data_IF_013422244075
#
_entry.id   IF_013422244075
#
_cell.length_a   1.000
_cell.length_b   1.000
_cell.length_c   1.000
_cell.angle_alpha   90.00
_cell.angle_beta   90.00
_cell.angle_gamma   90.00
#
_symmetry.space_group_name_H-M   'P 1'
#
loop_
_entity.id
_entity.type
_entity.pdbx_description
1 polymer ?
#
# COMPACT_ATOMS: atom_id res chain seq x y z
N UNK A 1 -0.24 0.70 12.80
CA UNK A 1 -1.16 -0.32 11.98
C UNK A 1 -1.59 0.38 11.00
N UNK A 2 -3.07 -0.09 9.98
CA UNK A 2 -3.42 1.07 9.31
C UNK A 2 -5.11 0.34 9.48
N UNK A 3 -5.87 0.80 9.74
CA UNK A 3 -7.40 0.78 9.85
C UNK A 3 -8.20 1.60 9.36
N UNK A 4 -9.38 1.73 9.49
CA UNK A 4 -10.57 2.51 8.64
C UNK A 4 -9.97 3.81 9.18
N UNK A 5 -10.17 4.79 8.73
CA UNK A 5 -10.38 6.59 8.48
C UNK A 5 -8.82 6.80 8.30
N UNK A 6 -7.60 5.64 8.22
CA UNK A 6 -6.35 5.93 8.46
C UNK A 6 -6.12 6.91 7.36
N UNK A 7 -4.83 7.68 7.01
CA UNK A 7 -4.41 8.46 5.28
C UNK A 7 -3.09 7.77 5.20
N UNK A 8 -2.84 7.57 4.13
CA UNK A 8 -1.82 6.73 3.94
C UNK A 8 -1.04 7.54 2.59
N UNK A 9 0.32 8.02 2.25
CA UNK A 9 0.97 8.34 0.84
C UNK A 9 0.67 7.10 0.17
N UNK A 10 0.46 7.30 -1.50
CA UNK A 10 0.24 6.68 -2.34
C UNK A 10 2.09 6.91 -3.20
N UNK A 11 2.69 5.32 -3.30
CA UNK A 11 3.93 5.24 -3.64
C UNK A 11 4.34 4.96 -4.81
N UNK A 12 3.16 5.28 -5.80
CA UNK A 12 3.16 5.32 -7.16
C UNK A 12 2.97 5.84 -8.19
N UNK A 13 3.35 5.79 -9.29
CA UNK A 13 2.96 7.10 -10.35
C UNK A 13 1.44 7.24 -11.09
N UNK A 14 0.46 6.77 -10.24
CA UNK A 14 -0.60 6.56 -10.80
C UNK A 14 -1.55 7.98 -10.43
N UNK A 15 -0.64 9.32 -10.04
CA UNK A 15 -0.93 10.50 -9.58
C UNK A 15 -1.74 10.83 -8.78
N UNK A 16 -2.23 9.10 -7.38
CA UNK A 16 -3.03 9.93 -6.54
C UNK A 16 -1.65 9.66 -5.54
N UNK A 17 -2.03 10.89 -4.70
CA UNK A 17 -1.06 11.40 -3.98
C UNK A 17 -1.56 10.92 -2.26
N UNK A 18 -2.61 10.89 -1.65
CA UNK A 18 -2.89 10.29 -0.66
C UNK A 18 -4.34 9.78 -0.52
N UNK A 19 -4.31 8.69 0.36
CA UNK A 19 -5.53 7.73 0.40
C UNK A 19 -5.79 7.65 1.72
N UNK A 20 -7.19 7.53 1.86
CA UNK A 20 -8.26 7.38 3.17
C UNK A 20 -8.43 5.86 2.91
N UNK A 21 -8.12 4.75 4.15
CA UNK A 21 -8.55 3.83 4.12
C UNK A 21 -10.29 3.81 4.76
N UNK A 22 -11.01 3.20 3.61
CA UNK A 22 -12.19 3.07 4.29
C UNK A 22 -12.68 1.56 4.26
N UNK A 23 -11.76 0.23 4.50
CA UNK A 23 -11.99 -0.93 4.16
C UNK A 23 -10.84 -1.87 4.44
N UNK A 24 -10.66 -2.38 4.98
CA UNK A 24 -9.48 -3.92 5.27
C UNK A 24 -10.28 -4.87 4.71
N UNK A 25 -9.58 -5.81 3.97
CA UNK A 25 -9.99 -6.67 3.26
C UNK A 25 -9.39 -7.85 3.54
N UNK A 26 -10.23 -8.55 3.64
CA UNK A 26 -10.06 -10.08 4.22
C UNK A 26 -11.01 -11.17 5.19
N UNK A 27 -10.75 -11.15 6.46
CA UNK A 27 -11.75 -11.85 6.86
C UNK A 27 -13.10 -10.78 7.51
N UNK A 28 -14.43 -11.28 7.46
CA UNK A 28 -15.14 -10.09 8.24
C UNK A 28 -14.90 -9.58 9.43
N UNK A 29 -14.22 -9.92 10.58
CA UNK A 29 -13.29 -9.47 11.85
C UNK A 29 -11.98 -8.78 11.77
N UNK A 30 -11.49 -8.80 10.39
CA UNK A 30 -10.08 -8.11 10.22
C UNK A 30 -10.26 -6.62 10.06
N UNK A 31 -9.13 -5.86 11.13
CA UNK A 31 -9.78 -4.12 11.89
C UNK A 31 -8.46 -3.64 11.02
N UNK A 32 -7.21 -4.38 10.98
CA UNK A 32 -6.06 -3.77 11.03
C UNK A 32 -5.59 -3.94 9.96
N UNK A 33 -5.04 -3.43 8.72
CA UNK A 33 -3.72 -4.18 7.58
C UNK A 33 -2.69 -4.00 7.88
N UNK A 34 -1.67 -4.61 7.73
CA UNK A 34 0.09 -4.60 7.66
C UNK A 34 0.18 -4.71 6.73
N UNK A 35 1.74 -4.67 6.34
CA UNK A 35 2.20 -4.89 4.87
C UNK A 35 1.92 -5.81 4.09
N UNK A 36 1.70 -5.96 3.10
CA UNK A 36 0.87 -7.15 2.33
C UNK A 36 -0.63 -7.17 2.24
N UNK A 37 -0.90 -6.69 3.07
CA UNK A 37 -2.75 -6.79 3.33
C UNK A 37 -2.92 -5.86 2.73
N UNK A 38 -4.47 -6.58 1.58
CA UNK A 38 -4.89 -5.23 0.53
C UNK A 38 -6.18 -4.31 1.20
N UNK A 39 -6.34 -3.48 0.84
CA UNK A 39 -7.26 -2.27 1.80
C UNK A 39 -8.32 -1.84 0.37
N UNK A 40 -9.61 -1.28 0.44
CA UNK A 40 -10.19 -0.37 -0.24
C UNK A 40 -9.88 1.33 0.34
N UNK A 41 -9.60 1.81 -0.23
CA UNK A 41 -9.67 3.61 0.12
C UNK A 41 -10.20 3.98 -0.64
N UNK A 42 -9.86 5.60 -0.39
CA UNK A 42 -10.78 6.88 -1.69
C UNK A 42 -9.26 7.52 -1.80
N UNK A 43 -9.32 8.46 -2.79
CA UNK A 43 -8.51 9.30 -3.34
C UNK A 43 -8.45 10.54 -2.54
N UNK A 44 -8.19 11.03 -1.80
CA UNK A 44 -8.22 12.54 -0.87
C UNK A 44 -7.63 13.16 -1.49
N UNK A 45 -6.22 13.20 -2.04
CA UNK A 45 -5.61 13.95 -3.07
C UNK A 45 -4.80 13.68 -3.93
N UNK A 46 -5.02 14.16 -5.60
CA UNK A 46 -4.86 13.54 -6.74
C UNK A 46 -4.17 14.67 -7.82
N UNK A 47 -3.11 14.05 -8.46
CA UNK A 47 -2.90 15.32 -9.46
C UNK A 47 -4.07 15.02 -10.75
N UNK A 48 -4.13 15.83 -11.22
CA UNK A 48 -5.37 16.53 -12.15
C UNK A 48 -5.99 15.93 -13.49
N UNK A 49 -4.78 15.36 -14.20
CA UNK A 49 -3.68 14.84 -15.34
C UNK A 49 -3.89 13.53 -15.43
N UNK A 50 -4.22 12.94 -14.42
CA UNK A 50 -3.88 11.57 -14.62
C UNK A 50 -4.77 10.67 -13.93
N UNK A 51 -4.65 9.17 -14.57
CA UNK A 51 -5.37 8.17 -14.58
C UNK A 51 -6.26 7.87 -13.61
N UNK A 52 -5.66 8.12 -12.23
CA UNK A 52 -6.60 7.87 -10.82
C UNK A 52 -6.43 9.17 -10.24
N UNK A 53 -8.21 9.66 -9.73
CA UNK A 53 -8.52 11.00 -10.02
C UNK A 53 -9.13 11.27 -8.25
N UNK A 54 -9.20 12.73 -7.84
CA UNK A 54 -9.30 12.67 -6.74
C UNK A 54 -11.25 12.02 -6.38
N UNK A 55 -11.54 11.70 -5.07
CA UNK A 55 -12.62 10.87 -4.76
C UNK A 55 -12.83 9.38 -5.23
N UNK A 56 -11.86 8.57 -6.19
CA UNK A 56 -12.14 7.63 -6.66
C UNK A 56 -11.96 6.50 -5.18
N UNK A 57 -12.48 5.55 -6.05
CA UNK A 57 -12.13 4.29 -4.79
C UNK A 57 -11.44 3.86 -5.52
N UNK A 58 -10.81 3.04 -5.14
CA UNK A 58 -9.44 2.15 -5.48
C UNK A 58 -9.15 0.98 -4.27
N UNK A 59 -8.20 -0.11 -4.92
CA UNK A 59 -7.92 -0.91 -3.97
C UNK A 59 -6.65 -0.93 -3.93
N UNK A 60 -5.92 -1.16 -3.13
CA UNK A 60 -4.28 -0.88 -2.83
C UNK A 60 -3.77 -1.69 -1.56
N UNK A 61 -2.89 -2.13 -1.90
CA UNK A 61 -2.13 -3.03 -0.97
C UNK A 61 -0.94 -2.38 0.07
N UNK A 62 -0.72 -2.40 0.94
CA UNK A 62 0.06 -1.48 2.38
C UNK A 62 1.39 -2.39 2.08
N UNK A 63 2.41 -1.36 1.61
CA UNK A 63 3.53 -1.56 0.92
C UNK A 63 4.80 -1.11 2.02
N UNK A 64 4.63 0.27 3.13
CA UNK A 64 5.28 0.50 4.19
C UNK A 64 3.98 0.84 5.50
N UNK A 65 4.63 0.52 6.45
CA UNK A 65 3.81 0.84 7.69
C UNK A 65 4.76 1.46 8.78
N UNK A 66 4.43 2.95 9.60
CA UNK A 66 4.75 3.67 10.47
C UNK A 66 5.18 2.13 12.02
N UNK A 67 4.25 1.21 12.27
CA UNK A 67 4.14 0.29 12.71
C UNK A 67 5.20 -0.81 12.94
N UNK A 68 5.84 -1.66 13.75
CA UNK A 68 7.22 -2.22 14.10
C UNK A 68 6.57 -3.82 13.24
N UNK A 69 7.67 -3.82 12.52
CA UNK A 69 7.26 -4.76 11.43
C UNK A 69 8.52 -5.64 12.52
N UNK A 70 7.87 -7.34 12.92
CA UNK A 70 8.94 -8.40 13.58
C UNK A 70 9.06 -9.70 12.56
N UNK A 71 10.29 -9.48 12.63
CA UNK A 71 10.60 -10.97 11.40
C UNK A 71 11.41 -11.99 12.67
N UNK A 72 11.39 -13.26 11.84
CA UNK A 72 11.59 -14.61 12.47
C UNK A 72 12.87 -14.44 13.10
N UNK A 73 14.25 -14.14 12.60
CA UNK A 73 15.58 -13.53 12.86
C UNK A 73 15.38 -12.32 14.48
N UNK A 74 14.54 -11.90 14.83
CA UNK A 74 14.23 -11.20 15.71
C UNK A 74 14.56 -9.29 15.19
N UNK A 75 15.50 -9.21 14.16
CA UNK A 75 15.27 -7.96 13.55
C UNK A 75 13.65 -7.08 13.67
N UNK A 76 13.69 -5.97 13.63
CA UNK A 76 12.38 -5.36 13.75
C UNK A 76 12.67 -4.12 12.71
N UNK A 77 11.55 -4.40 11.83
CA UNK A 77 11.57 -2.97 10.67
C UNK A 77 10.51 -2.10 10.92
N UNK A 78 11.02 -0.89 10.99
CA UNK A 78 9.76 0.49 11.27
C UNK A 78 10.13 1.33 9.51
N UNK A 79 8.93 1.91 9.01
CA UNK A 79 9.22 2.89 8.08
C UNK A 79 8.74 4.12 8.66
N UNK A 80 9.19 5.52 7.88
CA UNK A 80 8.73 6.61 8.48
C UNK A 80 7.43 7.07 7.91
N UNK A 81 6.64 6.24 7.33
CA UNK A 81 5.12 6.31 6.44
C UNK A 81 4.27 5.96 6.43
N UNK A 82 3.43 5.51 6.27
CA UNK A 82 2.31 4.43 5.70
C UNK A 82 2.31 4.77 4.60
N UNK A 83 2.56 3.76 3.41
CA UNK A 83 2.57 3.98 2.35
C UNK A 83 1.34 3.07 1.60
N UNK A 84 1.18 2.74 0.37
CA UNK A 84 -0.09 2.08 -0.22
C UNK A 84 0.54 1.91 -1.89
N UNK A 85 0.21 1.37 -2.43
CA UNK A 85 0.14 0.92 -3.72
C UNK A 85 -1.24 0.35 -4.83
N UNK A 86 -1.57 1.37 -5.91
CA UNK A 86 -2.34 1.06 -6.08
C UNK A 86 -2.77 -0.27 -7.11
N UNK A 87 -3.57 -1.12 -6.77
CA UNK A 87 -3.47 -2.36 -7.55
C UNK A 87 -5.05 -2.33 -8.65
N UNK A 88 -5.03 -3.27 -9.63
CA UNK A 88 -6.72 -3.90 -10.30
C UNK A 88 -6.57 -5.04 -9.53
N UNK A 89 -7.59 -5.51 -9.80
CA UNK A 89 -8.67 -6.82 -8.98
C UNK A 89 -7.87 -8.65 -9.27
N UNK A 90 -6.61 -7.99 -10.33
CA UNK A 90 -6.16 -9.27 -10.39
C UNK A 90 -4.71 -8.88 -9.29
N UNK A 91 -4.61 -8.35 -8.78
CA UNK A 91 -3.19 -7.69 -7.98
C UNK A 91 -2.38 -7.27 -8.04
N UNK A 92 -2.31 -7.06 -9.72
CA UNK A 92 -0.98 -6.39 -10.36
C UNK A 92 -1.11 -4.72 -10.25
N UNK A 93 0.07 -4.34 -10.22
CA UNK A 93 -0.28 -2.64 -10.21
C UNK A 93 -0.72 -2.06 -10.87
N UNK A 94 -1.47 -0.73 -10.64
CA UNK A 94 -1.70 0.18 -11.72
C UNK A 94 -1.11 1.33 -12.29
N UNK A 95 0.24 1.48 -11.64
CA UNK A 95 1.32 2.24 -12.39
C UNK A 95 2.05 1.53 -12.44
N UNK A 96 3.28 2.27 -12.82
CA UNK A 96 4.64 1.64 -13.91
C UNK A 96 5.51 1.87 -12.64
N UNK A 97 5.60 2.75 -12.02
CA UNK A 97 6.97 2.84 -10.86
C UNK A 97 6.25 3.12 -9.38
N UNK A 98 7.49 2.11 -8.73
CA UNK A 98 6.73 2.58 -7.20
C UNK A 98 7.89 2.83 -6.30
N UNK A 99 7.81 4.48 -5.73
CA UNK A 99 8.43 5.13 -5.01
C UNK A 99 9.12 4.83 -3.90
N UNK A 100 10.22 4.22 -3.28
CA UNK A 100 10.71 4.35 -2.38
C UNK A 100 10.96 2.58 -1.55
N UNK A 101 11.25 2.45 -0.51
CA UNK A 101 11.69 0.96 -0.25
C UNK A 101 10.02 0.30 0.18
N UNK A 102 10.12 -0.44 -0.26
CA UNK A 102 9.19 -1.33 0.10
C UNK A 102 9.84 -2.62 0.99
N UNK A 103 8.79 -3.25 2.02
CA UNK A 103 8.94 -4.26 2.62
C UNK A 103 9.06 -5.70 2.17
N UNK A 104 9.88 -6.77 2.56
CA UNK A 104 10.05 -7.56 1.44
C UNK A 104 8.76 -9.09 2.15
N UNK A 105 7.87 -8.34 3.02
CA UNK A 105 6.82 -9.28 3.23
C UNK A 105 5.89 -9.76 2.13
N UNK A 106 6.04 -8.17 1.31
CA UNK A 106 5.47 -8.56 0.03
C UNK A 106 5.49 -9.81 -1.04
N UNK A 107 6.71 -10.25 -0.60
CA UNK A 107 7.21 -11.46 -1.60
C UNK A 107 5.90 -12.60 -1.42
N UNK A 108 6.26 -12.73 0.17
CA UNK A 108 5.05 -13.91 0.72
C UNK A 108 3.69 -13.85 0.31
N UNK A 109 3.40 -12.31 0.04
CA UNK A 109 1.93 -12.28 -0.06
C UNK A 109 1.30 -12.43 -1.70
N UNK A 110 2.57 -12.35 -2.65
CA UNK A 110 2.16 -12.71 -4.34
C UNK A 110 2.34 -11.36 -4.55
N UNK A 111 3.20 -10.37 -3.95
CA UNK A 111 2.89 -9.36 -4.81
C UNK A 111 4.29 -9.10 -5.68
N UNK A 112 5.01 -9.96 -6.14
CA UNK A 112 6.15 -9.88 -6.76
C UNK A 112 6.56 -8.77 -7.95
N UNK A 113 5.01 -8.11 -8.45
CA UNK A 113 5.28 -7.39 -9.64
C UNK A 113 5.72 -6.10 -9.08
N UNK A 114 5.43 -5.87 -7.70
CA UNK A 114 5.61 -4.49 -7.14
C UNK A 114 6.95 -4.62 -6.22
N UNK A 115 7.27 -5.59 -5.95
CA UNK A 115 8.77 -5.88 -5.70
C UNK A 115 9.71 -5.94 -6.66
N UNK A 116 9.72 -6.18 -8.02
CA UNK A 116 10.29 -5.86 -9.17
C UNK A 116 10.37 -4.45 -9.52
N UNK A 117 9.59 -3.69 -9.00
CA UNK A 117 9.11 -2.09 -9.56
C UNK A 117 9.69 -1.54 -8.47
N UNK A 118 9.99 -1.59 -7.42
CA UNK A 118 10.79 -0.79 -6.24
C UNK A 118 11.97 -0.44 -5.98
N UNK A 119 12.56 0.63 -5.74
CA UNK A 119 14.04 0.88 -6.24
C UNK A 119 14.60 0.22 -4.90
N UNK A 120 14.26 -0.32 -3.94
CA UNK A 120 14.56 -1.11 -2.83
C UNK A 120 13.64 -1.91 -2.08
N UNK A 121 14.14 -2.82 -1.38
CA UNK A 121 13.40 -4.17 -0.89
C UNK A 121 14.30 -4.42 0.73
N UNK A 122 12.92 -4.03 1.69
CA UNK A 122 13.93 -4.15 2.78
C UNK A 122 13.46 -5.39 3.62
#
# INVERSE_FOLDING_TARGET
MIQQETRLQVADNTGAKELLCIRVMGSSNKKYASVGDVIVAAVKDANSNMPVKKSDVVTAVVVRTKADIKRNDGSVIRFDDNAAVIINKDGAPRGTRVFGPVARELREKNFMKIISLAPEVI
#
